data_IF_251610725253
#
_entry.id   IF_251610725253
#
_cell.length_a   1.000
_cell.length_b   1.000
_cell.length_c   1.000
_cell.angle_alpha   90.00
_cell.angle_beta   90.00
_cell.angle_gamma   90.00
#
_symmetry.space_group_name_H-M   'P 1'
#
loop_
_entity.id
_entity.type
_entity.pdbx_description
1 polymer ?
#
# COMPACT_ATOMS: atom_id res chain seq x y z
N UNK A 1 -4.42 11.94 -7.80
CA UNK A 1 -3.79 11.88 -6.75
C UNK A 1 -4.87 13.34 -5.95
N UNK A 2 -4.61 14.34 -7.22
CA UNK A 2 -5.26 15.63 -6.14
C UNK A 2 -6.48 15.36 -5.76
N UNK A 3 -6.98 14.58 -6.20
CA UNK A 3 -8.47 14.47 -5.97
C UNK A 3 -8.72 13.51 -4.42
N UNK A 4 -7.59 12.81 -4.18
CA UNK A 4 -7.52 12.55 -2.48
C UNK A 4 -7.14 13.47 -1.30
N UNK A 5 -6.14 14.15 -1.51
CA UNK A 5 -5.94 15.30 -0.76
C UNK A 5 -6.72 16.10 -1.09
N UNK A 6 -7.59 16.83 -1.86
CA UNK A 6 -8.65 17.77 -1.76
C UNK A 6 -9.99 17.74 -1.08
N UNK A 7 -10.33 16.56 -1.51
CA UNK A 7 -11.66 16.00 -1.51
C UNK A 7 -11.90 14.97 0.15
N UNK A 8 -10.51 13.95 0.33
CA UNK A 8 -10.59 13.28 1.36
C UNK A 8 -9.52 13.88 2.30
N UNK A 9 -8.97 14.76 2.20
CA UNK A 9 -7.85 15.26 2.99
C UNK A 9 -6.50 14.28 3.80
N UNK A 10 -6.49 13.34 2.86
CA UNK A 10 -5.16 12.13 2.83
C UNK A 10 -4.01 12.76 2.40
N UNK A 11 -3.71 12.81 3.14
CA UNK A 11 -1.38 13.14 3.33
C UNK A 11 -0.66 11.94 3.86
N UNK A 12 -1.37 10.97 3.51
CA UNK A 12 -0.01 9.89 3.56
C UNK A 12 -0.63 8.90 2.73
N UNK A 13 0.44 8.36 1.98
CA UNK A 13 0.57 7.35 0.82
C UNK A 13 1.23 6.70 1.00
N UNK A 14 1.19 5.17 1.06
CA UNK A 14 1.48 3.74 1.17
C UNK A 14 1.68 3.11 0.08
N UNK A 15 2.90 2.40 -1.10
CA UNK A 15 2.63 1.93 -2.19
C UNK A 15 3.28 0.50 -1.89
N UNK A 16 3.66 -0.33 -2.36
CA UNK A 16 3.96 -1.69 -2.30
C UNK A 16 5.17 -1.86 -3.46
N UNK A 17 6.26 -2.66 -2.82
CA UNK A 17 7.19 -2.87 -3.67
C UNK A 17 6.88 -4.04 -4.90
N UNK A 18 5.67 -4.20 -5.42
CA UNK A 18 4.92 -5.35 -6.13
C UNK A 18 4.05 -5.16 -7.06
N UNK A 19 4.52 -4.42 -8.23
CA UNK A 19 4.00 -3.86 -9.92
C UNK A 19 4.27 -2.68 -10.47
N UNK A 20 4.07 -2.68 -11.82
CA UNK A 20 4.05 -1.63 -12.39
C UNK A 20 2.42 -0.74 -12.20
N UNK A 21 1.49 -1.09 -11.50
CA UNK A 21 0.81 0.19 -10.78
C UNK A 21 1.45 0.59 -9.60
N UNK A 22 2.23 -0.18 -8.61
CA UNK A 22 2.69 0.45 -7.57
C UNK A 22 3.24 1.86 -8.20
N UNK A 23 4.18 1.44 -8.55
CA UNK A 23 5.03 2.52 -10.11
C UNK A 23 4.91 3.82 -10.35
N UNK A 24 2.94 3.48 -10.90
CA UNK A 24 2.95 4.41 -11.52
C UNK A 24 1.67 5.36 -10.14
N UNK A 25 1.36 4.98 -9.26
CA UNK A 25 1.32 5.51 -8.39
C UNK A 25 1.93 5.94 -7.61
N UNK A 26 3.17 5.42 -7.18
CA UNK A 26 4.17 6.38 -6.70
C UNK A 26 4.73 7.70 -7.09
N UNK A 27 4.98 7.65 -8.78
CA UNK A 27 5.06 8.52 -9.33
C UNK A 27 4.17 9.94 -9.31
N UNK A 28 2.47 9.34 -9.16
CA UNK A 28 1.35 10.12 -9.14
C UNK A 28 2.04 10.88 -8.13
N UNK A 29 2.30 10.54 -6.87
CA UNK A 29 2.06 10.73 -5.54
C UNK A 29 3.77 12.03 -5.60
N UNK A 30 4.53 11.70 -6.53
CA UNK A 30 5.63 12.23 -6.06
C UNK A 30 5.83 13.73 -6.49
N UNK A 31 4.93 13.49 -8.17
CA UNK A 31 4.07 14.77 -8.77
C UNK A 31 3.67 15.55 -8.15
N UNK A 32 2.43 14.92 -6.88
CA UNK A 32 1.72 16.03 -6.58
C UNK A 32 2.33 16.51 -5.09
N UNK A 33 3.40 16.16 -4.87
CA UNK A 33 4.03 16.41 -3.35
C UNK A 33 4.50 17.60 -3.70
N UNK A 34 4.87 17.83 -5.60
CA UNK A 34 5.60 19.20 -5.44
C UNK A 34 4.34 20.56 -4.87
N UNK A 35 3.09 20.00 -5.53
CA UNK A 35 1.70 21.03 -4.86
C UNK A 35 1.33 21.17 -3.29
N UNK A 36 1.63 20.01 -3.39
CA UNK A 36 1.76 19.87 -1.60
C UNK A 36 2.63 18.76 -0.98
N UNK A 37 3.85 20.05 -0.20
CA UNK A 37 4.78 19.84 0.25
C UNK A 37 4.72 18.86 1.71
N UNK A 38 3.15 18.64 1.73
CA UNK A 38 2.96 17.89 3.60
C UNK A 38 2.23 16.62 3.28
N UNK A 39 2.67 16.02 1.59
CA UNK A 39 1.88 14.72 1.58
C UNK A 39 3.24 13.80 1.77
N UNK A 40 3.37 12.67 2.50
CA UNK A 40 3.94 11.63 2.71
C UNK A 40 4.05 10.47 1.61
N UNK A 41 4.49 9.80 0.93
CA UNK A 41 5.27 8.74 0.40
C UNK A 41 6.04 7.58 0.92
N UNK A 42 5.13 6.31 1.31
CA UNK A 42 6.13 5.53 1.96
C UNK A 42 6.14 4.22 1.66
N UNK A 43 6.75 3.36 1.61
CA UNK A 43 7.67 2.08 0.86
C UNK A 43 7.22 1.20 1.84
N UNK A 44 6.17 0.09 1.56
CA UNK A 44 5.92 -1.20 2.14
C UNK A 44 6.62 -2.42 1.98
N UNK A 45 7.23 -3.09 2.06
CA UNK A 45 7.99 -3.80 2.31
C UNK A 45 7.76 -5.16 3.28
N UNK A 46 7.00 -5.69 2.58
CA UNK A 46 6.12 -6.94 2.85
C UNK A 46 6.85 -8.27 2.86
N UNK A 47 8.12 -8.15 2.32
CA UNK A 47 9.54 -8.93 2.49
C UNK A 47 10.26 -9.35 4.11
N UNK A 48 11.08 -10.69 3.99
CA UNK A 48 11.98 -10.02 4.81
C UNK A 48 13.28 -9.06 4.43
N UNK A 49 13.82 -8.54 5.69
CA UNK A 49 15.00 -7.40 5.18
C UNK A 49 16.31 -8.05 5.21
N UNK A 50 16.62 -9.25 5.81
CA UNK A 50 17.46 -10.27 6.01
C UNK A 50 18.09 -10.38 4.35
N UNK A 51 16.93 -10.24 3.89
CA UNK A 51 17.78 -11.07 2.05
C UNK A 51 17.49 -9.83 1.45
N UNK A 52 17.03 -8.96 1.58
CA UNK A 52 16.93 -7.53 0.61
C UNK A 52 16.78 -6.37 1.60
N UNK A 53 17.79 -5.42 1.63
CA UNK A 53 18.32 -4.41 2.03
C UNK A 53 17.30 -3.37 1.55
N UNK A 54 16.45 -3.37 1.58
CA UNK A 54 15.82 -1.80 0.96
C UNK A 54 16.48 -0.76 1.35
N UNK A 55 17.24 0.11 0.66
CA UNK A 55 17.47 1.68 0.24
C UNK A 55 16.33 1.82 -0.31
N UNK A 56 16.06 3.10 1.05
CA UNK A 56 15.19 4.24 0.50
C UNK A 56 15.05 4.85 -0.85
N UNK A 57 14.19 4.50 -1.69
CA UNK A 57 14.09 4.89 -2.93
C UNK A 57 14.03 6.60 -3.05
N UNK A 58 14.53 7.51 -4.16
CA UNK A 58 14.58 8.12 -4.28
C UNK A 58 12.76 8.91 -4.53
N UNK A 59 12.64 9.79 -3.80
CA UNK A 59 11.15 10.62 -3.72
C UNK A 59 10.49 9.78 -3.00
N UNK A 60 10.61 8.83 -2.09
CA UNK A 60 9.98 8.13 -0.64
C UNK A 60 10.25 9.54 0.34
N UNK A 61 9.34 9.00 1.46
CA UNK A 61 9.84 9.61 3.16
C UNK A 61 9.91 8.67 3.81
N UNK A 62 9.67 7.32 3.86
CA UNK A 62 10.38 6.32 4.49
C UNK A 62 9.78 4.81 3.75
N UNK A 63 10.39 3.77 5.05
CA UNK A 63 10.10 2.87 4.60
C UNK A 63 9.34 2.29 5.71
N UNK A 64 7.99 1.11 5.58
CA UNK A 64 7.61 0.71 6.63
C UNK A 64 7.80 -0.60 6.22
N UNK A 65 8.35 -1.15 7.31
CA UNK A 65 8.45 -2.64 7.49
C UNK A 65 7.40 -3.28 8.78
N UNK A 66 6.39 -4.49 8.25
CA UNK A 66 5.35 -5.17 8.86
C UNK A 66 6.53 -5.68 10.35
N UNK A 67 5.76 -5.90 11.49
CA UNK A 67 6.17 -5.94 12.79
C UNK A 67 6.33 -7.36 13.36
N UNK A 68 6.14 -8.36 12.46
CA UNK A 68 6.24 -10.01 12.25
C UNK A 68 6.98 -10.75 11.17
N UNK A 69 8.05 -10.95 10.87
CA UNK A 69 8.37 -11.57 9.97
C UNK A 69 8.84 -13.44 10.28
N UNK A 70 8.99 -13.44 11.46
CA UNK A 70 10.60 -14.63 11.77
C UNK A 70 9.55 -15.70 12.17
N UNK A 71 8.50 -16.35 11.70
CA UNK A 71 7.70 -17.43 12.27
C UNK A 71 7.00 -18.56 10.83
N UNK A 72 6.73 -17.73 9.65
CA UNK A 72 5.78 -18.33 8.46
C UNK A 72 6.50 -18.38 6.97
N UNK A 73 6.28 -19.23 6.49
CA UNK A 73 6.74 -19.24 4.95
C UNK A 73 6.53 -18.14 4.30
N UNK A 74 7.45 -18.19 3.03
CA UNK A 74 8.05 -16.44 2.48
C UNK A 74 6.25 -16.02 1.75
N UNK A 75 5.58 -16.72 1.26
CA UNK A 75 4.38 -16.17 0.47
C UNK A 75 2.87 -16.14 1.60
N UNK A 76 3.37 -16.52 3.31
CA UNK A 76 2.23 -16.24 3.75
C UNK A 76 3.10 -15.06 4.82
N UNK A 77 4.07 -14.94 4.57
CA UNK A 77 4.11 -13.87 5.67
C UNK A 77 4.07 -12.45 4.59
N UNK A 78 4.58 -12.26 3.32
CA UNK A 78 3.59 -11.14 2.74
C UNK A 78 2.34 -10.96 2.99
N UNK A 79 1.81 -12.03 2.58
CA UNK A 79 0.04 -12.14 2.50
C UNK A 79 -0.19 -11.73 4.05
N UNK A 80 0.34 -11.79 4.83
CA UNK A 80 0.19 -11.31 6.65
C UNK A 80 0.70 -10.01 7.01
N UNK A 81 1.32 -9.78 6.26
CA UNK A 81 2.17 -8.22 6.63
C UNK A 81 1.07 -7.38 5.60
N UNK A 82 1.23 -7.60 4.42
CA UNK A 82 0.29 -6.69 3.90
C UNK A 82 -1.54 -6.40 4.55
N UNK A 83 -1.92 -7.90 4.87
CA UNK A 83 -3.15 -7.72 5.75
C UNK A 83 -2.89 -6.47 7.42
N UNK A 84 -2.00 -7.06 7.80
CA UNK A 84 -1.69 -6.39 9.01
C UNK A 84 -1.54 -4.40 8.83
N UNK A 85 -0.95 -4.28 7.11
CA UNK A 85 -0.92 -3.07 6.72
C UNK A 85 -2.48 -2.28 6.29
N UNK A 86 -3.42 -3.04 6.09
CA UNK A 86 -4.46 -3.17 5.70
C UNK A 86 -5.53 -2.52 7.42
N UNK A 87 -5.03 -2.92 8.02
CA UNK A 87 -6.08 -2.71 9.05
C UNK A 87 -5.81 -1.54 10.09
N UNK A 88 -4.49 -1.12 9.39
CA UNK A 88 -3.88 0.38 10.10
C UNK A 88 -4.75 1.38 8.94
N UNK A 89 -5.14 1.19 7.62
CA UNK A 89 -4.97 2.32 6.84
C UNK A 89 -6.69 2.73 6.91
N UNK A 90 -7.36 3.90 6.51
CA UNK A 90 -8.41 4.10 5.81
C UNK A 90 -8.82 3.92 4.64
N UNK A 91 -8.11 3.84 3.87
CA UNK A 91 -8.19 4.28 2.52
C UNK A 91 -7.57 3.12 1.50
N UNK A 92 -8.25 2.31 0.36
CA UNK A 92 -7.42 1.76 -0.60
C UNK A 92 -7.70 1.55 -1.94
N UNK A 93 -6.92 1.88 -2.82
CA UNK A 93 -7.37 2.09 -4.20
C UNK A 93 -6.68 0.60 -4.54
N UNK A 94 -7.11 -0.09 -5.46
CA UNK A 94 -7.05 -1.28 -6.01
C UNK A 94 -7.13 -1.14 -7.40
N UNK A 95 -6.19 -2.03 -8.05
CA UNK A 95 -6.43 -1.78 -9.28
C UNK A 95 -6.27 -3.37 -10.12
N UNK A 96 -7.35 -3.93 -11.07
CA UNK A 96 -7.04 -4.92 -11.50
C UNK A 96 -6.65 -6.58 -10.78
N UNK A 97 -7.74 -6.50 -9.96
CA UNK A 97 -7.23 -7.09 -8.44
C UNK A 97 -7.66 -9.06 -9.37
N UNK A 98 -8.43 -8.81 -9.97
CA UNK A 98 -9.34 -10.39 -10.55
C UNK A 98 -8.50 -11.25 -11.25
N UNK A 99 -7.28 -10.75 -12.02
CA UNK A 99 -6.54 -11.79 -12.68
C UNK A 99 -5.26 -12.05 -11.38
N UNK A 100 -5.17 -12.01 -10.10
CA UNK A 100 -3.84 -12.69 -9.67
C UNK A 100 -4.87 -13.35 -7.98
N UNK A 101 -4.33 -14.33 -8.06
CA UNK A 101 -4.98 -15.57 -6.75
C UNK A 101 -4.85 -14.80 -5.07
N UNK A 102 -3.66 -14.70 -5.10
CA UNK A 102 -3.16 -14.01 -3.50
C UNK A 102 -3.54 -12.27 -3.78
N UNK A 103 -3.57 -11.43 -4.70
CA UNK A 103 -4.21 -10.35 -4.19
C UNK A 103 -6.12 -10.37 -4.14
N UNK A 104 -6.69 -11.32 -4.43
CA UNK A 104 -8.22 -11.83 -4.23
C UNK A 104 -8.37 -11.60 -2.48
N UNK A 105 -7.45 -12.53 -2.05
CA UNK A 105 -8.15 -12.69 -0.61
C UNK A 105 -7.49 -11.86 0.36
N UNK A 106 -6.84 -10.60 -0.21
CA UNK A 106 -6.54 -9.30 0.38
C UNK A 106 -7.64 -8.43 0.14
N UNK A 107 -8.15 -8.62 -0.93
CA UNK A 107 -9.45 -7.56 -1.73
C UNK A 107 -10.50 -7.94 -1.58
N UNK A 108 -10.94 -9.14 -0.77
CA UNK A 108 -12.16 -10.07 -0.01
C UNK A 108 -11.91 -9.42 1.60
N UNK A 109 -10.87 -9.71 1.71
CA UNK A 109 -10.52 -8.81 3.02
C UNK A 109 -11.36 -6.90 3.56
N UNK A 110 -10.17 -6.47 2.49
CA UNK A 110 -10.76 -5.17 2.51
C UNK A 110 -12.16 -4.60 2.11
N UNK A 111 -12.61 -5.77 1.30
CA UNK A 111 -14.61 -5.40 1.13
C UNK A 111 -15.36 -5.47 2.38
N UNK A 112 -14.55 -6.87 3.30
CA UNK A 112 -15.04 -7.10 4.46
C UNK A 112 -15.50 -6.13 5.49
N UNK A 113 -13.85 -5.38 5.83
CA UNK A 113 -14.01 -3.92 6.10
C UNK A 113 -14.19 -2.93 5.86
N UNK A 114 -14.59 -2.95 4.89
CA UNK A 114 -15.47 -1.52 4.02
C UNK A 114 -17.03 -1.89 4.85
N UNK A 115 -17.25 -2.87 4.24
CA UNK A 115 -18.44 -3.50 4.98
C UNK A 115 -19.08 -2.77 5.90
N UNK A 116 -17.89 -3.38 7.25
CA UNK A 116 -18.22 -2.67 8.47
C UNK A 116 -17.99 -1.34 8.51
N UNK A 117 -17.60 -0.29 7.66
CA UNK A 117 -17.10 0.79 7.97
C UNK A 117 -15.80 1.21 8.34
N UNK A 118 -15.37 0.44 8.34
CA UNK A 118 -13.95 0.41 8.99
C UNK A 118 -12.02 0.67 7.59
N UNK A 119 -13.16 0.71 6.73
CA UNK A 119 -11.98 0.98 5.58
C UNK A 119 -13.06 1.88 4.44
N UNK A 120 -11.82 2.69 3.23
CA UNK A 120 -12.97 3.69 2.24
C UNK A 120 -12.55 2.60 0.84
N UNK A 121 -13.13 1.92 -0.06
CA UNK A 121 -11.86 1.43 -1.14
C UNK A 121 -12.40 2.14 -2.18
N UNK A 122 -11.38 2.01 -3.07
CA UNK A 122 -11.68 2.86 -4.90
C UNK A 122 -10.76 1.54 -5.72
N UNK A 123 -11.79 1.23 -6.47
CA UNK A 123 -11.45 0.58 -7.39
C UNK A 123 -11.26 0.83 -8.66
N UNK A 124 -9.98 1.27 -9.49
CA UNK A 124 -9.87 1.59 -10.51
C UNK A 124 -9.60 0.25 -11.75
N UNK A 125 -10.60 0.57 -12.58
CA UNK A 125 -10.01 0.14 -13.59
C UNK A 125 -9.27 0.29 -15.09
#
# INVERSE_FOLDING_TARGET
>A
MNRYIRKYGITEFIVCTYGGFDQLAAQAVMNVKQTFPNVKLQLFTAGHPEYRPVVLPEGFDGIIEPAHQNQHPKWYGALKSTRQLIDDVDYIIIYNWQTVSHVRELVEYAKMREIKGLLKIEEIY
#
